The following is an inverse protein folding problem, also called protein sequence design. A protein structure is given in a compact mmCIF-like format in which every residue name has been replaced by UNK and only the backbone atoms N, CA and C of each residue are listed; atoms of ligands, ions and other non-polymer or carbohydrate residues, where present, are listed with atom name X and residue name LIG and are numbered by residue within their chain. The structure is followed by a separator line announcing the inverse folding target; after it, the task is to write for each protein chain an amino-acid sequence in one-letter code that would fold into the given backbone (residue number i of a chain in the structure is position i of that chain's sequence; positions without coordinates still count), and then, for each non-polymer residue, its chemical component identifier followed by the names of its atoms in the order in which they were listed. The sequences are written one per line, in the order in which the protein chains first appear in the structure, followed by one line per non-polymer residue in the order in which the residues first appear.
data_IF_954960475823
#
_entry.id   IF_954960475823
#
_cell.length_a   1.000
_cell.length_b   1.000
_cell.length_c   1.000
_cell.angle_alpha   90.00
_cell.angle_beta   90.00
_cell.angle_gamma   90.00
#
_symmetry.space_group_name_H-M   'P 1'
#
loop_
_entity.id
_entity.type
_entity.pdbx_description
1 polymer ?
#
# COMPACT_ATOMS: atom_id res chain seq x y z
N UNK A 1 2.18 20.07 15.52
CA UNK A 1 2.91 18.76 14.65
C UNK A 1 2.10 17.99 14.16
N UNK A 2 3.06 17.35 13.18
CA UNK A 2 2.20 16.75 11.19
C UNK A 2 0.84 16.18 11.98
N UNK A 3 -0.20 16.69 11.25
CA UNK A 3 -2.03 15.77 11.35
C UNK A 3 -1.54 14.63 10.59
N UNK A 4 -0.82 14.45 9.56
CA UNK A 4 -0.68 13.12 8.20
C UNK A 4 -0.11 11.96 9.57
N UNK A 5 0.70 12.20 10.10
CA UNK A 5 1.01 10.62 11.18
C UNK A 5 -0.27 10.37 11.57
N UNK A 6 -1.00 11.09 12.28
CA UNK A 6 -1.86 10.45 12.98
C UNK A 6 -2.63 9.90 12.01
N UNK A 7 -2.99 10.65 11.20
CA UNK A 7 -4.37 10.43 10.06
C UNK A 7 -4.13 8.89 9.35
N UNK A 8 -2.43 8.94 8.80
CA UNK A 8 -2.05 7.66 8.45
C UNK A 8 -2.10 6.53 9.45
N UNK A 9 -1.85 6.64 10.65
CA UNK A 9 -2.35 5.82 12.12
C UNK A 9 -4.04 5.38 12.28
N UNK A 10 -4.32 6.07 11.65
CA UNK A 10 -5.89 6.04 11.60
C UNK A 10 -6.83 4.81 10.54
N UNK A 11 -5.98 5.27 9.20
CA UNK A 11 -6.28 4.24 8.24
C UNK A 11 -6.00 3.00 8.21
N UNK A 12 -4.73 2.51 8.77
CA UNK A 12 -4.02 1.45 9.43
C UNK A 12 -5.27 0.54 10.79
N UNK A 13 -6.01 1.42 11.38
CA UNK A 13 -6.52 0.80 12.15
C UNK A 13 -8.10 0.34 12.09
N UNK A 14 -8.34 0.17 10.46
CA UNK A 14 -9.62 -0.18 10.17
C UNK A 14 -9.97 -0.90 8.89
N UNK A 15 -8.63 -1.43 8.40
CA UNK A 15 -8.23 -2.81 7.61
C UNK A 15 -6.14 -2.54 7.96
N UNK A 16 -6.01 -3.95 8.51
CA UNK A 16 -4.77 -3.78 9.81
C UNK A 16 -3.59 -3.46 8.84
N UNK A 17 -2.69 -2.39 9.03
CA UNK A 17 -1.34 -2.17 8.37
C UNK A 17 -0.45 -3.83 8.18
N UNK A 18 -0.54 -4.28 8.82
CA UNK A 18 -0.11 -5.73 8.93
C UNK A 18 -0.65 -6.77 7.55
N UNK A 19 -1.83 -6.60 7.36
CA UNK A 19 -2.68 -7.06 6.04
C UNK A 19 -2.06 -6.31 4.87
N UNK A 20 -1.81 -5.23 4.85
CA UNK A 20 -1.38 -4.11 3.48
C UNK A 20 -0.42 -4.16 3.43
N UNK A 21 0.87 -4.31 4.39
CA UNK A 21 2.19 -4.48 4.47
C UNK A 21 2.17 -6.15 3.39
N UNK A 22 1.04 -6.91 4.16
CA UNK A 22 1.68 -8.30 3.97
C UNK A 22 1.20 -8.82 2.35
N UNK A 23 -0.08 -7.68 2.02
CA UNK A 23 -0.53 -8.02 0.51
C UNK A 23 0.58 -6.81 -0.36
N UNK A 24 1.46 -5.75 -0.02
CA UNK A 24 2.00 -4.82 -0.49
C UNK A 24 3.39 -6.13 -0.86
N UNK A 25 4.40 -6.61 0.00
CA UNK A 25 5.23 -7.96 0.33
C UNK A 25 5.07 -9.04 -0.77
N UNK A 26 3.91 -9.54 -1.01
CA UNK A 26 2.86 -10.73 -1.80
C UNK A 26 3.02 -10.03 -2.98
N UNK A 27 2.34 -9.01 -3.51
CA UNK A 27 2.06 -8.35 -4.45
C UNK A 27 3.86 -7.96 -5.45
N UNK A 28 4.75 -7.67 -4.61
CA UNK A 28 6.19 -7.42 -4.77
C UNK A 28 7.14 -8.94 -4.79
N UNK A 29 6.66 -9.33 -4.63
CA UNK A 29 7.38 -10.90 -5.18
C UNK A 29 7.15 -11.43 -5.97
N UNK A 30 5.51 -11.24 -6.44
CA UNK A 30 4.76 -11.63 -7.72
C UNK A 30 5.41 -10.85 -9.18
N UNK A 31 5.67 -9.94 -8.63
CA UNK A 31 6.29 -8.74 -9.53
C UNK A 31 8.13 -8.99 -9.51
N UNK A 32 8.44 -10.10 -8.80
CA UNK A 32 9.82 -10.15 -8.89
C UNK A 32 10.64 -9.28 -8.53
N UNK A 33 9.78 -8.44 -7.41
CA UNK A 33 10.75 -6.88 -6.92
C UNK A 33 10.24 -5.71 -7.77
N UNK A 34 9.53 -6.15 -8.35
CA UNK A 34 9.43 -4.37 -9.82
C UNK A 34 8.38 -3.67 -9.27
N UNK A 35 9.03 -3.06 -8.19
CA UNK A 35 8.01 -1.97 -7.46
C UNK A 35 7.39 -0.70 -8.55
N UNK A 36 8.01 -0.83 -9.52
CA UNK A 36 7.67 0.02 -10.75
C UNK A 36 6.05 -0.35 -11.14
N UNK A 37 6.02 -1.39 -11.62
CA UNK A 37 4.78 -2.10 -12.63
C UNK A 37 3.88 -2.52 -11.28
N UNK A 38 4.22 -2.68 -10.08
CA UNK A 38 3.30 -2.32 -8.48
C UNK A 38 2.68 -1.06 -8.35
N UNK A 39 3.07 0.21 -8.14
CA UNK A 39 2.61 0.94 -8.30
C UNK A 39 2.27 1.75 -9.89
N UNK A 40 2.70 1.31 -10.75
CA UNK A 40 1.48 1.36 -12.14
C UNK A 40 0.20 0.92 -11.86
N UNK A 41 0.53 -0.33 -11.74
CA UNK A 41 -0.91 -1.48 -11.25
C UNK A 41 -1.74 -0.88 -9.92
N UNK A 42 -1.26 -0.32 -9.21
CA UNK A 42 -1.94 0.42 -8.26
C UNK A 42 -2.54 1.82 -8.81
N UNK A 43 -1.54 2.64 -9.34
CA UNK A 43 -2.66 3.90 -9.83
C UNK A 43 -3.27 3.40 -11.43
N UNK A 44 -3.42 2.17 -11.74
CA UNK A 44 -4.15 2.28 -13.06
C UNK A 44 -5.46 1.95 -12.66
N UNK A 45 -5.50 1.57 -11.24
CA UNK A 45 -6.82 0.84 -10.17
C UNK A 45 -7.66 1.86 -9.95
N UNK A 46 -6.79 3.03 -9.25
CA UNK A 46 -7.29 4.51 -8.83
C UNK A 46 -8.01 5.56 -9.49
N UNK A 47 -7.22 5.11 -10.72
CA UNK A 47 -7.46 6.27 -11.80
C UNK A 47 -8.58 5.52 -13.07
N UNK A 48 -9.08 4.26 -12.91
CA UNK A 48 -10.75 3.69 -13.10
C UNK A 48 -11.45 4.08 -12.05
#
# INVERSE_FOLDING_TARGET
MDNKLQQLTEALATGTWAELLSLHEEALNDLEGDTEKLYTAIVQYLEQ
#
